data_IF_756056848859
#
_entry.id   IF_756056848859
#
_cell.length_a   1.000
_cell.length_b   1.000
_cell.length_c   1.000
_cell.angle_alpha   90.00
_cell.angle_beta   90.00
_cell.angle_gamma   90.00
#
_symmetry.space_group_name_H-M   'P 1'
#
loop_
_entity.id
_entity.type
_entity.pdbx_description
1 polymer ?
#
# COMPACT_ATOMS: atom_id res chain seq x y z
N UNK A 1 4.23 -14.25 -15.32
CA UNK A 1 3.88 -13.86 -14.00
C UNK A 1 4.70 -13.99 -12.93
N UNK A 2 5.14 -13.30 -12.02
CA UNK A 2 5.62 -13.17 -11.03
C UNK A 2 4.45 -14.20 -10.08
N UNK A 3 5.04 -14.84 -9.31
CA UNK A 3 3.63 -15.83 -8.19
C UNK A 3 3.27 -14.21 -7.29
N UNK A 4 1.98 -14.14 -6.97
CA UNK A 4 1.42 -13.16 -6.22
C UNK A 4 2.05 -13.27 -4.66
N UNK A 5 2.17 -14.65 -4.43
CA UNK A 5 3.11 -15.33 -3.39
C UNK A 5 4.42 -14.73 -2.54
N UNK A 6 4.87 -15.14 -3.89
CA UNK A 6 6.19 -13.95 -3.78
C UNK A 6 6.11 -12.46 -3.45
N UNK A 7 5.43 -12.09 -4.33
CA UNK A 7 5.28 -10.56 -4.49
C UNK A 7 4.73 -10.04 -3.02
N UNK A 8 3.94 -10.83 -2.16
CA UNK A 8 3.63 -10.60 -1.06
C UNK A 8 4.24 -10.39 0.20
N UNK A 9 5.03 -11.77 0.35
CA UNK A 9 6.27 -11.79 1.07
C UNK A 9 7.63 -10.85 1.06
N UNK A 10 7.83 -10.31 -0.52
CA UNK A 10 8.55 -9.37 -0.97
C UNK A 10 8.01 -7.67 -0.50
N UNK A 11 7.22 -7.65 -0.34
CA UNK A 11 6.56 -6.34 -0.51
C UNK A 11 5.63 -5.82 0.76
N UNK A 12 5.04 -6.73 1.70
CA UNK A 12 3.83 -6.52 2.61
C UNK A 12 5.23 -6.60 3.87
N UNK A 13 4.28 -5.28 4.74
CA UNK A 13 5.09 -5.24 6.03
C UNK A 13 6.70 -4.62 6.41
N UNK A 14 6.68 -3.61 5.23
CA UNK A 14 7.58 -3.03 5.18
C UNK A 14 8.04 -1.67 4.95
N UNK A 15 8.76 -0.77 5.86
CA UNK A 15 8.67 0.70 5.24
C UNK A 15 9.03 0.89 3.87
N UNK A 16 8.03 1.90 3.71
CA UNK A 16 8.30 2.22 2.25
C UNK A 16 8.82 3.87 2.40
N UNK A 17 10.10 3.86 1.00
CA UNK A 17 11.08 5.11 1.67
C UNK A 17 11.03 5.63 -0.33
N UNK A 18 11.11 6.48 -0.15
CA UNK A 18 11.47 7.71 -1.34
C UNK A 18 12.87 8.92 -0.92
N UNK A 19 14.23 8.53 -1.52
CA UNK A 19 15.27 9.15 -1.06
C UNK A 19 15.70 8.49 0.34
N UNK A 20 16.02 9.40 1.20
CA UNK A 20 15.66 9.49 2.70
C UNK A 20 14.90 9.67 3.95
N UNK A 21 13.60 9.27 2.80
CA UNK A 21 12.28 9.86 3.57
C UNK A 21 11.85 8.62 3.74
N UNK A 22 11.01 8.32 4.81
CA UNK A 22 9.91 7.05 4.91
C UNK A 22 8.32 7.64 4.66
N UNK A 23 8.18 7.34 3.56
CA UNK A 23 6.68 7.93 3.18
C UNK A 23 5.52 6.79 3.54
N UNK A 24 5.69 5.59 4.27
CA UNK A 24 4.66 4.95 5.05
C UNK A 24 5.14 3.67 5.15
N UNK A 25 3.81 2.39 5.07
CA UNK A 25 4.03 0.90 5.35
C UNK A 25 3.05 0.44 3.99
N UNK A 26 4.14 -0.68 3.78
CA UNK A 26 3.28 -1.39 2.62
C UNK A 26 2.39 -2.41 3.87
N UNK A 27 1.03 -2.66 3.14
CA UNK A 27 0.00 -2.94 4.11
C UNK A 27 -0.44 -4.15 2.49
N UNK A 28 -0.53 -4.12 1.80
CA UNK A 28 -1.00 -5.12 0.65
C UNK A 28 -0.27 -4.97 -0.74
N UNK A 29 0.26 -5.87 -1.51
CA UNK A 29 0.26 -5.95 -2.83
C UNK A 29 -0.46 -6.33 -3.87
N UNK A 30 -1.02 -6.35 -4.41
CA UNK A 30 -2.40 -6.75 -5.76
C UNK A 30 -2.05 -6.20 -7.14
N UNK A 31 -2.06 -7.08 -7.75
CA UNK A 31 -2.40 -6.81 -9.49
C UNK A 31 -1.12 -5.98 -9.76
N UNK A 32 0.18 -6.24 -8.97
CA UNK A 32 1.29 -5.21 -9.29
C UNK A 32 1.47 -4.06 -8.69
N UNK A 33 0.73 -3.74 -7.90
CA UNK A 33 1.14 -2.56 -7.09
C UNK A 33 0.54 -2.67 -5.64
N UNK A 34 2.16 -2.18 -4.90
CA UNK A 34 2.13 -2.06 -3.48
C UNK A 34 1.14 -1.05 -3.06
N UNK A 35 0.49 -1.16 -2.27
CA UNK A 35 -0.41 -0.71 -1.23
C UNK A 35 0.17 0.19 0.32
N UNK A 36 0.24 1.47 0.12
CA UNK A 36 0.83 1.84 1.31
C UNK A 36 -0.11 3.04 1.99
N UNK A 37 0.38 2.50 3.33
CA UNK A 37 -0.37 3.13 4.46
C UNK A 37 0.66 4.60 4.72
N UNK A 38 0.24 5.88 4.52
CA UNK A 38 1.20 7.10 4.85
C UNK A 38 0.35 7.72 6.13
N UNK A 39 0.77 8.91 6.59
CA UNK A 39 -0.14 9.65 7.68
C UNK A 39 -0.93 10.26 7.01
N UNK A 40 -1.12 10.59 5.46
CA UNK A 40 -1.67 11.66 4.50
C UNK A 40 -2.76 10.89 4.31
N UNK A 41 -2.83 9.49 3.98
CA UNK A 41 -4.12 8.24 2.91
C UNK A 41 -3.43 7.12 2.55
N UNK A 42 -3.89 6.78 1.88
CA UNK A 42 -3.15 5.24 0.84
C UNK A 42 -2.74 5.91 -0.06
N UNK A 43 -1.60 5.28 -0.89
CA UNK A 43 -1.07 5.53 -1.73
C UNK A 43 -0.77 3.61 -2.70
N UNK A 44 -1.19 3.86 -4.33
CA UNK A 44 -1.33 2.50 -4.44
C UNK A 44 0.17 3.04 -5.48
N UNK A 45 1.44 2.34 -5.61
CA UNK A 45 2.50 2.72 -5.96
C UNK A 45 2.94 1.37 -6.77
N UNK A 46 3.13 1.41 -8.04
CA UNK A 46 3.90 0.24 -9.22
C UNK A 46 4.74 -0.87 -8.67
N UNK A 47 4.91 -2.42 -8.94
CA UNK A 47 6.35 -2.20 -8.35
C UNK A 47 7.37 -1.64 -8.69
N UNK A 48 7.21 -1.60 -10.50
CA UNK A 48 8.48 -1.20 -11.11
C UNK A 48 9.08 -0.02 -10.78
N UNK A 49 8.49 0.80 -9.99
CA UNK A 49 8.87 1.84 -9.05
C UNK A 49 9.66 1.71 -8.12
N UNK A 50 9.79 0.14 -7.64
CA UNK A 50 10.91 0.47 -6.79
C UNK A 50 12.05 -0.23 -7.43
N UNK A 51 12.80 0.54 -6.28
CA UNK A 51 14.38 0.12 -6.66
C UNK A 51 15.05 -0.89 -6.07
N UNK A 52 15.07 -1.09 -5.14
CA UNK A 52 15.38 -2.47 -4.12
C UNK A 52 14.49 -2.44 -2.83
N UNK A 53 14.60 -3.89 -2.34
CA UNK A 53 13.92 -3.87 -0.65
C UNK A 53 15.51 -4.30 -0.34
N UNK A 54 15.01 -4.17 0.95
CA UNK A 54 16.01 -4.98 2.49
C UNK A 54 14.52 -5.81 3.10
N UNK A 55 15.54 -6.37 4.18
CA UNK A 55 14.64 -6.48 5.05
C UNK A 55 13.24 -6.05 5.48
N UNK A 56 13.18 -4.66 5.79
CA UNK A 56 12.17 -4.14 6.44
C UNK A 56 12.66 -2.62 5.68
N UNK A 57 12.59 -2.60 4.62
CA UNK A 57 12.43 -1.21 3.38
C UNK A 57 12.24 -1.90 2.19
N UNK A 58 11.26 -0.83 1.72
CA UNK A 58 11.22 -0.75 0.16
C UNK A 58 11.38 0.37 -0.06
N UNK A 59 12.77 0.83 -1.27
CA UNK A 59 13.11 1.73 -1.97
C UNK A 59 12.90 1.99 -3.06
N UNK A 60 12.02 3.20 -3.12
CA UNK A 60 11.49 3.60 -4.43
C UNK A 60 12.57 4.45 -5.40
N UNK A 61 12.24 4.26 -6.42
CA UNK A 61 12.59 5.54 -7.76
C UNK A 61 11.47 6.22 -7.58
N UNK A 62 11.75 7.73 -8.55
CA UNK A 62 10.95 8.79 -8.95
C UNK A 62 9.53 8.45 -9.38
N UNK A 63 8.18 8.75 -9.23
CA UNK A 63 7.01 8.39 -8.82
C UNK A 63 6.13 9.41 -9.09
N UNK A 64 5.00 9.52 -9.83
CA UNK A 64 3.73 10.71 -9.71
C UNK A 64 3.07 10.38 -8.48
N UNK A 65 3.43 11.32 -7.16
CA UNK A 65 2.73 11.06 -5.81
C UNK A 65 1.33 11.26 -5.95
N UNK A 66 0.06 12.22 -7.23
CA UNK A 66 -0.92 12.59 -6.83
C UNK A 66 -1.45 11.17 -7.34
N UNK A 67 -0.59 10.55 -8.53
CA UNK A 67 -1.44 9.80 -9.07
C UNK A 67 -1.61 8.61 -8.21
N UNK A 68 -0.29 8.10 -7.59
CA UNK A 68 -0.52 6.90 -6.61
C UNK A 68 -1.76 7.69 -5.53
N UNK A 69 -1.65 8.74 -4.38
CA UNK A 69 -2.42 8.88 -4.02
C UNK A 69 -3.98 8.84 -4.63
N UNK A 70 -4.36 9.06 -5.86
CA UNK A 70 -5.75 8.83 -6.62
C UNK A 70 -5.91 7.47 -6.26
N UNK A 71 -4.86 6.45 -6.82
CA UNK A 71 -5.49 5.01 -6.80
C UNK A 71 -5.34 4.30 -5.79
N UNK A 72 -4.70 4.48 -4.54
CA UNK A 72 -4.42 4.30 -3.47
C UNK A 72 -5.73 4.55 -2.70
N UNK A 73 -6.41 6.27 -2.94
CA UNK A 73 -7.98 5.95 -2.24
C UNK A 73 -8.76 5.33 -3.08
N UNK A 74 -8.88 4.84 -3.95
CA UNK A 74 -9.91 4.44 -5.39
C UNK A 74 -9.82 2.86 -4.76
N UNK A 75 -8.71 2.18 -4.33
CA UNK A 75 -8.27 0.74 -3.67
C UNK A 75 -8.96 0.78 -2.57
N UNK A 76 -8.66 1.72 -1.52
CA UNK A 76 -9.38 1.66 -0.76
C UNK A 76 -10.92 1.50 -0.23
N UNK A 77 -11.26 2.24 -1.27
CA UNK A 77 -12.94 2.18 -1.50
C UNK A 77 -13.65 0.90 -2.05
N UNK A 78 -12.52 0.39 -3.23
CA UNK A 78 -13.17 -1.30 -3.51
C UNK A 78 -12.98 -2.09 -2.54
N UNK A 79 -11.05 -2.16 -2.12
CA UNK A 79 -10.97 -3.43 -1.48
C UNK A 79 -11.21 -3.61 0.04
N UNK A 80 -11.69 -2.59 0.42
CA UNK A 80 -11.81 -2.09 1.93
C UNK A 80 -13.57 -2.61 2.42
N UNK A 81 -13.81 -3.46 3.19
CA UNK A 81 -14.93 -3.88 3.48
C UNK A 81 -15.33 -3.18 4.72
N UNK A 82 -16.27 -1.92 4.45
CA UNK A 82 -16.42 -1.14 5.60
C UNK A 82 -17.31 -1.74 6.31
N UNK A 83 -16.76 -1.68 7.38
CA UNK A 83 -17.73 -2.03 9.15
C UNK A 83 -18.49 -1.21 9.13
N UNK A 84 -19.56 -1.38 9.51
CA UNK A 84 -20.55 0.02 10.20
C UNK A 84 -20.85 -0.61 11.35
N UNK A 85 -21.05 -0.16 12.22
CA UNK A 85 -21.48 -0.27 13.87
C UNK A 85 -22.37 0.61 14.06
N UNK A 86 -23.29 0.03 14.69
CA UNK A 86 -24.64 0.59 15.65
C UNK A 86 -24.12 1.34 16.69
N UNK A 87 -25.59 2.32 17.11
CA UNK A 87 -25.19 3.19 18.16
C UNK A 87 -24.73 2.27 19.79
N UNK A 88 -25.21 0.75 19.61
CA UNK A 88 -24.53 0.27 20.65
C UNK A 88 -23.46 -0.38 20.49
N UNK A 89 -22.28 -0.08 19.33
CA UNK A 89 -21.38 -1.13 19.25
C UNK A 89 -21.40 -2.29 18.07
N UNK A 90 -22.50 -2.86 18.08
CA UNK A 90 -22.26 -3.45 17.10
C UNK A 90 -22.45 -3.95 16.15
N UNK A 91 -21.14 -4.64 15.49
CA UNK A 91 -21.76 -4.78 13.68
C UNK A 91 -22.62 -4.92 13.27
N UNK A 92 -22.90 -3.76 12.28
CA UNK A 92 -24.54 -3.90 11.25
C UNK A 92 -24.60 -4.80 10.54
N UNK A 93 -25.48 -6.36 10.60
CA UNK A 93 -25.09 -7.29 9.71
C UNK A 93 -25.85 -6.94 8.00
#
# INVERSE_FOLDING_TARGET
MSDERILQSEYTCKYVKHGAEKIGESIAVSNGVIIVKSEEGTLAIPVEKVKRTTENDIILKDFNESEAKTYGEEWLNTNTNKLEFDEEGMLKN
#
